data_IF_813915331380
#
_entry.id   IF_813915331380
#
_cell.length_a   1.000
_cell.length_b   1.000
_cell.length_c   1.000
_cell.angle_alpha   90.00
_cell.angle_beta   90.00
_cell.angle_gamma   90.00
#
_symmetry.space_group_name_H-M   'P 1'
#
loop_
_entity.id
_entity.type
_entity.pdbx_description
1 polymer ?
#
# COMPACT_ATOMS: atom_id res chain seq x y z
N UNK A 1 -6.95 14.45 19.67
CA UNK A 1 -5.46 13.47 19.64
C UNK A 1 -4.93 14.00 17.85
N UNK A 2 -3.78 13.97 17.93
CA UNK A 2 -3.15 13.78 16.45
C UNK A 2 -3.10 12.22 16.08
N UNK A 3 -3.77 12.44 15.66
CA UNK A 3 -3.50 10.79 13.93
C UNK A 3 -3.33 11.10 12.46
N UNK A 4 -2.20 10.23 12.23
CA UNK A 4 -2.00 10.20 11.09
C UNK A 4 -2.39 8.73 10.17
N UNK A 5 -2.85 8.56 8.86
CA UNK A 5 -3.40 7.54 7.80
C UNK A 5 -2.11 7.87 7.24
N UNK A 6 -1.27 6.47 6.71
CA UNK A 6 -0.20 6.07 6.36
C UNK A 6 -1.22 5.09 5.56
N UNK A 7 -0.55 4.52 4.01
CA UNK A 7 -0.64 4.26 3.31
C UNK A 7 0.38 3.51 2.94
N UNK A 8 1.27 1.97 2.93
CA UNK A 8 2.34 2.05 2.11
C UNK A 8 2.39 0.73 1.18
N UNK A 9 2.83 0.63 0.04
CA UNK A 9 3.08 -0.54 -0.98
C UNK A 9 3.69 -1.69 -0.69
N UNK A 10 3.60 -3.02 -0.80
CA UNK A 10 4.33 -4.39 -0.71
C UNK A 10 4.59 -4.99 -2.21
N UNK A 11 5.30 -5.72 -2.39
CA UNK A 11 5.20 -6.31 -3.79
C UNK A 11 5.66 -7.73 -3.26
N UNK A 12 4.84 -8.49 -3.88
CA UNK A 12 5.05 -10.06 -4.15
C UNK A 12 6.13 -10.07 -5.96
N UNK A 13 7.10 -10.78 -5.93
CA UNK A 13 7.55 -11.01 -7.49
C UNK A 13 8.40 -12.59 -7.40
N UNK A 14 7.33 -13.11 -8.63
CA UNK A 14 7.82 -14.33 -8.87
C UNK A 14 8.79 -14.86 -10.33
N UNK A 15 9.54 -15.66 -10.19
CA UNK A 15 10.09 -15.88 -11.45
C UNK A 15 10.06 -17.46 -11.83
N UNK A 16 9.51 -17.84 -12.72
CA UNK A 16 9.32 -19.40 -12.97
C UNK A 16 10.48 -19.69 -14.07
N UNK A 17 11.02 -21.05 -13.39
CA UNK A 17 12.23 -21.57 -14.18
C UNK A 17 11.58 -22.47 -15.55
N UNK A 18 11.14 -21.70 -16.56
CA UNK A 18 11.14 -22.64 -18.02
C UNK A 18 9.59 -23.04 -17.89
N UNK A 19 8.90 -22.87 -19.27
CA UNK A 19 7.59 -23.37 -19.68
C UNK A 19 7.47 -24.71 -19.12
N UNK A 20 6.27 -25.32 -18.23
CA UNK A 20 5.49 -26.03 -17.36
C UNK A 20 6.70 -26.77 -16.33
N UNK A 21 7.66 -26.20 -15.67
CA UNK A 21 7.91 -26.27 -14.45
C UNK A 21 7.59 -25.59 -13.34
N UNK A 22 7.04 -26.54 -12.12
CA UNK A 22 6.78 -25.85 -10.84
C UNK A 22 7.64 -25.00 -9.93
N UNK A 23 8.97 -25.25 -9.87
CA UNK A 23 9.85 -24.55 -9.97
C UNK A 23 10.01 -23.13 -10.05
N UNK A 24 9.87 -22.33 -8.84
CA UNK A 24 9.88 -20.48 -8.82
C UNK A 24 10.63 -20.76 -7.88
N UNK A 25 11.14 -19.04 -8.29
CA UNK A 25 11.64 -18.11 -6.80
C UNK A 25 10.19 -17.18 -6.54
N UNK A 26 10.48 -16.91 -5.32
CA UNK A 26 9.24 -16.38 -4.52
C UNK A 26 10.18 -14.82 -3.71
N UNK A 27 9.87 -13.99 -3.94
CA UNK A 27 10.12 -13.24 -2.99
C UNK A 27 9.14 -11.79 -2.77
N UNK A 28 9.38 -11.06 -1.55
CA UNK A 28 8.35 -10.36 -0.96
C UNK A 28 9.10 -9.32 -0.17
N UNK A 29 8.67 -8.18 -0.51
CA UNK A 29 9.30 -6.66 0.44
C UNK A 29 8.38 -5.67 0.42
N UNK A 30 8.92 -4.64 0.59
CA UNK A 30 8.48 -3.15 0.79
C UNK A 30 8.87 -2.63 -0.44
N UNK A 31 7.76 -1.28 -0.88
CA UNK A 31 8.23 -0.66 -2.38
C UNK A 31 8.35 0.78 -1.98
N UNK A 32 9.01 1.47 -1.81
CA UNK A 32 9.39 2.87 -2.32
C UNK A 32 8.64 3.51 -3.62
N UNK A 33 7.37 3.62 -3.80
CA UNK A 33 6.93 3.52 -5.27
C UNK A 33 7.67 4.92 -6.01
N UNK A 34 7.76 5.74 -5.19
CA UNK A 34 8.15 7.46 -6.03
C UNK A 34 10.04 7.24 -6.41
N UNK A 35 10.58 6.09 -5.99
CA UNK A 35 12.05 5.83 -6.44
C UNK A 35 12.04 4.76 -7.31
N UNK A 36 11.15 4.00 -7.26
CA UNK A 36 11.06 2.31 -7.99
C UNK A 36 10.42 1.38 -8.29
N UNK A 37 9.67 0.93 -8.90
CA UNK A 37 8.62 -0.36 -8.41
C UNK A 37 9.15 -1.57 -8.52
N UNK A 38 10.46 -1.78 -9.01
CA UNK A 38 10.87 -3.47 -8.52
C UNK A 38 12.25 -3.51 -7.69
N UNK A 39 12.30 -2.69 -6.75
CA UNK A 39 13.45 -2.55 -5.59
C UNK A 39 12.46 -2.90 -4.60
N UNK A 40 12.74 -4.44 -3.85
CA UNK A 40 12.04 -4.90 -2.82
C UNK A 40 13.08 -4.37 -1.30
N UNK A 41 12.38 -3.64 -0.53
CA UNK A 41 12.78 -3.68 0.94
C UNK A 41 12.63 -4.48 1.89
N UNK A 42 13.37 -4.69 3.02
CA UNK A 42 12.97 -5.94 3.89
C UNK A 42 12.29 -5.19 5.00
N UNK A 43 12.72 -3.76 5.31
CA UNK A 43 12.07 -3.01 6.53
C UNK A 43 10.82 -1.75 5.78
N UNK A 44 9.88 -1.41 6.35
CA UNK A 44 8.78 -0.62 6.32
C UNK A 44 9.37 0.62 6.48
N UNK A 45 10.52 1.37 7.36
CA UNK A 45 11.46 1.96 8.02
C UNK A 45 11.90 2.85 6.64
N UNK A 46 12.33 1.80 5.59
CA UNK A 46 13.02 1.86 4.65
C UNK A 46 12.60 3.10 3.20
N UNK A 47 10.98 1.98 3.29
CA UNK A 47 10.43 3.13 2.07
C UNK A 47 9.29 4.21 3.09
N UNK A 48 9.08 4.95 1.81
CA UNK A 48 8.03 6.44 2.14
C UNK A 48 6.77 6.11 2.03
N UNK A 49 5.70 5.71 2.83
CA UNK A 49 4.23 5.80 2.30
C UNK A 49 3.80 6.72 1.04
N UNK A 50 3.51 5.64 0.48
CA UNK A 50 2.09 7.02 -0.51
C UNK A 50 1.35 7.41 -0.08
N UNK A 51 0.78 7.27 0.99
CA UNK A 51 -0.47 8.48 1.63
C UNK A 51 0.34 8.64 2.67
N UNK A 52 0.23 9.86 3.00
CA UNK A 52 0.50 10.57 4.37
C UNK A 52 -0.66 11.40 4.92
N UNK A 53 -1.20 11.34 5.89
CA UNK A 53 -2.42 12.50 5.54
C UNK A 53 -2.88 13.11 7.27
N UNK A 54 -3.07 13.83 7.90
CA UNK A 54 -3.94 13.97 8.66
C UNK A 54 -5.13 13.28 9.32
N UNK A 55 -5.64 12.73 10.35
CA UNK A 55 -6.83 12.27 10.15
C UNK A 55 -8.20 13.17 10.61
N UNK A 56 -7.51 14.41 11.63
CA UNK A 56 -8.55 14.91 12.09
C UNK A 56 -7.76 17.08 11.59
N UNK A 57 -7.48 17.56 10.39
CA UNK A 57 -7.12 18.66 10.49
C UNK A 57 -8.58 19.43 10.10
N UNK A 58 -8.58 20.41 11.53
CA UNK A 58 -9.99 20.87 11.36
C UNK A 58 -9.93 22.42 10.59
N UNK A 59 -8.77 22.87 9.55
CA UNK A 59 -9.04 23.61 9.07
C UNK A 59 -9.50 24.09 7.57
N UNK A 60 -9.96 22.79 7.21
CA UNK A 60 -10.64 23.15 6.12
C UNK A 60 -12.14 21.96 5.93
N UNK A 61 -13.11 22.74 5.00
CA UNK A 61 -14.09 22.14 4.74
C UNK A 61 -14.19 21.09 3.59
N UNK A 62 -12.87 20.75 3.37
CA UNK A 62 -12.67 19.83 2.21
C UNK A 62 -11.96 18.76 2.59
N UNK A 63 -11.81 18.37 3.99
CA UNK A 63 -10.69 17.26 4.34
C UNK A 63 -11.14 15.71 3.84
N UNK A 64 -12.54 15.48 3.51
CA UNK A 64 -12.91 14.43 3.03
C UNK A 64 -12.45 13.84 1.87
N UNK A 65 -12.25 15.35 1.11
CA UNK A 65 -12.07 15.15 -0.30
C UNK A 65 -10.65 14.49 -0.23
N UNK A 66 -9.88 15.52 0.15
CA UNK A 66 -8.07 15.41 0.34
C UNK A 66 -7.79 13.98 0.77
N UNK A 67 -8.08 13.12 1.78
CA UNK A 67 -8.36 11.91 2.07
C UNK A 67 -8.63 11.12 0.90
N UNK A 68 -9.79 11.11 0.47
CA UNK A 68 -10.60 10.27 -0.53
C UNK A 68 -9.26 10.17 -2.05
N UNK A 69 -8.92 10.99 -2.66
CA UNK A 69 -8.40 11.74 -3.10
C UNK A 69 -6.86 11.18 -2.95
N UNK A 70 -6.22 11.05 -1.73
CA UNK A 70 -5.10 10.36 -1.46
C UNK A 70 -5.26 8.83 -1.35
N UNK A 71 -6.45 7.98 -1.01
CA UNK A 71 -6.61 6.94 -1.00
C UNK A 71 -6.53 6.17 -2.57
N UNK A 72 -7.45 6.95 -3.48
CA UNK A 72 -7.36 7.06 -4.52
C UNK A 72 -6.03 6.69 -5.16
N UNK A 73 -4.98 7.76 -5.11
CA UNK A 73 -3.81 8.03 -5.97
C UNK A 73 -3.03 6.51 -5.18
N UNK A 74 -3.15 5.96 -3.97
CA UNK A 74 -3.07 4.90 -3.78
C UNK A 74 -3.02 3.74 -4.47
N UNK A 75 -4.16 3.46 -4.88
CA UNK A 75 -4.66 2.35 -5.88
C UNK A 75 -3.88 2.86 -7.27
N UNK A 76 -3.68 3.38 -7.67
CA UNK A 76 -2.72 4.17 -8.92
C UNK A 76 -1.54 3.28 -8.72
N UNK A 77 -1.00 2.58 -7.89
CA UNK A 77 0.17 2.24 -7.80
C UNK A 77 -0.15 0.48 -8.36
N UNK A 78 -1.85 0.26 -8.78
CA UNK A 78 -2.17 -1.13 -9.36
C UNK A 78 -2.07 -1.00 -10.63
N UNK A 79 -2.26 -2.18 -11.31
CA UNK A 79 -2.16 -2.65 -12.75
C UNK A 79 -3.62 -2.83 -12.72
N UNK A 80 -4.01 -3.67 -11.88
CA UNK A 80 -5.82 -3.94 -12.04
C UNK A 80 -6.15 -3.37 -11.19
N UNK A 81 -7.26 -4.49 -10.37
CA UNK A 81 -8.71 -3.75 -9.45
C UNK A 81 -7.86 -3.96 -8.17
N UNK A 82 -8.33 -3.05 -7.30
CA UNK A 82 -8.12 -3.22 -5.71
C UNK A 82 -8.88 -4.92 -5.22
N UNK A 83 -8.03 -5.41 -4.56
CA UNK A 83 -9.06 -6.49 -4.01
C UNK A 83 -9.05 -5.98 -2.58
N UNK A 84 -9.88 -6.18 -2.13
CA UNK A 84 -10.21 -5.57 0.16
C UNK A 84 -9.96 -7.38 0.31
N UNK A 85 -9.26 -7.41 1.29
CA UNK A 85 -9.08 -8.26 2.11
C UNK A 85 -9.95 -7.84 3.58
N UNK A 86 -10.37 -6.67 3.59
CA UNK A 86 -11.02 -6.39 5.09
C UNK A 86 -10.49 -6.05 5.94
N UNK A 87 -9.45 -6.01 5.86
CA UNK A 87 -8.41 -5.51 7.44
C UNK A 87 -7.75 -3.84 6.60
N UNK A 88 -8.20 -2.75 5.24
CA UNK A 88 -7.05 -1.93 4.73
C UNK A 88 -6.01 -2.25 4.70
N UNK A 89 -6.12 -3.45 3.61
CA UNK A 89 -5.10 -3.97 2.49
C UNK A 89 -5.60 -4.38 1.46
N UNK A 90 -5.19 -4.02 0.61
CA UNK A 90 -6.08 -4.31 -0.66
C UNK A 90 -4.75 -5.13 -1.37
N UNK A 91 -4.96 -5.69 -2.42
CA UNK A 91 -4.39 -6.56 -3.19
C UNK A 91 -4.51 -6.58 -4.95
N UNK A 92 -3.49 -6.13 -5.71
CA UNK A 92 -4.13 -5.75 -7.07
C UNK A 92 -3.94 -7.71 -7.90
N UNK A 93 -5.53 -7.31 -8.61
CA UNK A 93 -5.87 -8.47 -8.95
C UNK A 93 -4.39 -8.39 -10.91
N UNK A 94 -3.65 -7.36 -10.56
CA UNK A 94 -3.14 -7.36 -12.17
C UNK A 94 -1.68 -7.92 -11.86
N UNK A 95 -0.66 -8.27 -12.71
CA UNK A 95 0.67 -8.00 -12.65
C UNK A 95 0.92 -7.69 -13.59
N UNK A 96 2.46 -7.18 -13.00
CA UNK A 96 3.06 -5.78 -13.70
C UNK A 96 4.62 -7.39 -13.70
N UNK A 97 5.34 -7.16 -15.28
CA UNK A 97 6.20 -7.84 -15.62
C UNK A 97 7.36 -6.88 -16.51
N UNK A 98 8.07 -5.83 -15.65
CA UNK A 98 9.09 -5.12 -16.45
C UNK A 98 9.80 -5.92 -17.60
N UNK A 99 9.71 -5.10 -18.88
CA UNK A 99 10.62 -5.86 -20.28
C UNK A 99 12.25 -6.39 -19.99
N UNK A 100 12.56 -6.03 -19.05
CA UNK A 100 14.11 -6.03 -19.00
C UNK A 100 14.40 -7.07 -17.81
N UNK A 101 13.43 -7.68 -17.04
CA UNK A 101 13.61 -7.97 -15.80
C UNK A 101 12.88 -9.73 -15.63
N UNK A 102 13.05 -11.10 -15.99
CA UNK A 102 12.48 -11.87 -15.62
C UNK A 102 11.45 -12.36 -14.47
N UNK A 103 10.95 -11.20 -13.58
CA UNK A 103 10.08 -11.14 -12.69
C UNK A 103 8.69 -10.74 -12.78
N UNK A 104 7.78 -11.45 -12.26
CA UNK A 104 6.34 -11.31 -12.18
C UNK A 104 6.25 -10.39 -11.07
N UNK A 105 5.69 -9.25 -10.82
CA UNK A 105 5.15 -8.88 -9.38
C UNK A 105 3.62 -8.29 -9.29
N UNK A 106 2.99 -8.35 -7.84
CA UNK A 106 1.75 -8.52 -7.56
C UNK A 106 1.87 -7.84 -6.29
N UNK A 107 1.21 -6.59 -6.00
CA UNK A 107 1.48 -5.60 -5.25
C UNK A 107 0.18 -5.56 -4.60
N UNK A 108 0.64 -4.76 -3.27
CA UNK A 108 -0.20 -4.92 -2.40
C UNK A 108 -0.83 -3.17 -0.95
N UNK A 109 -1.51 -2.75 -1.08
CA UNK A 109 -1.54 -1.35 -0.51
C UNK A 109 -1.87 -1.73 0.75
N UNK A 110 -1.61 -1.63 2.26
CA UNK A 110 -1.68 -1.16 3.61
C UNK A 110 -1.86 -0.08 3.69
N UNK A 111 -3.12 0.33 4.29
CA UNK A 111 -3.58 1.32 5.26
C UNK A 111 -3.27 1.02 6.66
N UNK A 112 -2.79 2.17 7.45
CA UNK A 112 -2.14 2.09 8.94
C UNK A 112 -2.77 3.39 9.70
N UNK A 113 -2.84 3.49 10.59
CA UNK A 113 -3.35 4.91 11.46
C UNK A 113 -2.38 4.68 12.55
N UNK A 114 -1.77 5.57 12.73
CA UNK A 114 -0.72 6.09 13.56
C UNK A 114 -1.34 7.43 14.85
N UNK A 115 -0.98 6.47 15.76
CA UNK A 115 -1.31 7.70 16.83
C UNK A 115 -1.20 8.15 18.30
N UNK A 116 -0.62 9.38 18.38
CA UNK A 116 -0.19 9.05 20.64
C UNK A 116 -1.01 8.63 21.80
N UNK A 117 -0.95 7.26 21.76
CA UNK A 117 -1.51 6.91 22.95
C UNK A 117 -1.36 7.14 24.34
N UNK A 118 -1.72 6.44 25.39
CA UNK A 118 -1.11 6.66 26.46
C UNK A 118 -0.08 5.90 27.24
N UNK A 119 1.05 4.73 25.98
CA UNK A 119 1.96 4.27 26.25
C UNK A 119 2.90 4.58 25.41
N UNK A 120 2.93 6.27 24.57
CA UNK A 120 3.30 6.64 23.18
C UNK A 120 2.83 6.00 22.31
N UNK A 121 3.66 6.03 21.26
CA UNK A 121 3.10 5.45 19.64
C UNK A 121 2.30 4.73 19.30
N UNK A 122 1.32 4.26 18.67
CA UNK A 122 0.82 3.30 18.49
C UNK A 122 0.58 3.02 16.94
N UNK A 123 0.52 2.40 16.18
CA UNK A 123 -0.07 1.83 15.54
C UNK A 123 -1.18 0.88 14.94
N UNK A 124 -2.25 1.19 14.18
CA UNK A 124 -3.68 0.01 13.96
C UNK A 124 -3.35 -0.32 12.37
N UNK A 125 -4.49 -0.94 11.70
CA UNK A 125 -4.81 -1.43 10.89
C UNK A 125 -5.68 0.03 10.42
N UNK A 126 -6.56 0.38 9.38
CA UNK A 126 -7.26 1.17 8.69
C UNK A 126 -7.72 0.82 8.01
N UNK A 127 -9.58 0.94 7.55
CA UNK A 127 -9.54 0.43 6.20
C UNK A 127 -10.48 1.94 5.82
N UNK A 128 -9.89 1.95 4.37
CA UNK A 128 -10.57 3.65 3.86
C UNK A 128 -12.07 3.56 4.00
N UNK A 129 -12.77 2.58 3.55
CA UNK A 129 -14.16 2.53 3.47
C UNK A 129 -14.67 2.72 4.92
N UNK A 130 -14.62 1.62 5.92
CA UNK A 130 -15.24 1.30 7.18
C UNK A 130 -14.42 2.30 7.99
N UNK A 131 -13.51 2.62 8.27
CA UNK A 131 -12.85 3.65 9.44
C UNK A 131 -12.56 4.88 9.02
N UNK A 132 -12.65 5.18 7.50
CA UNK A 132 -12.40 6.42 6.93
C UNK A 132 -13.50 7.12 5.98
N UNK A 133 -14.53 6.21 5.94
CA UNK A 133 -15.91 6.29 5.48
C UNK A 133 -15.49 7.02 3.90
N UNK A 134 -14.49 6.68 2.90
CA UNK A 134 -14.31 6.84 2.00
C UNK A 134 -15.13 5.58 0.97
N UNK A 135 -15.60 6.22 -0.36
CA UNK A 135 -16.18 5.54 -0.94
C UNK A 135 -15.24 5.43 -2.13
N UNK A 136 -14.91 4.08 -2.35
CA UNK A 136 -13.85 3.22 -3.35
C UNK A 136 -14.48 2.56 -4.51
#
# INVERSE_FOLDING_TARGET
>A
MSAHIYAYLTATRIEFFGEGCDDYNEEHGWIDRDRSRTELHDFQSDVRPIVEWPENDPTDGGVYEGLADAVRTAFEAFEGRPFDNGNGSFYDSGEYSPVDESWTYTYAVHFRRKFLGPNGWAEERWHPTRDGGVAL
#
